data_IF_653227595968
#
_entry.id   IF_653227595968
#
_cell.length_a   1.000
_cell.length_b   1.000
_cell.length_c   1.000
_cell.angle_alpha   90.00
_cell.angle_beta   90.00
_cell.angle_gamma   90.00
#
_symmetry.space_group_name_H-M   'P 1'
#
loop_
_entity.id
_entity.type
_entity.pdbx_description
1 polymer ?
#
# COMPACT_ATOMS: atom_id res chain seq x y z
N UNK A 1 -69.32 5.32 42.22
CA UNK A 1 -68.67 4.88 40.75
C UNK A 1 -67.57 5.74 40.84
N UNK A 2 -66.14 5.29 41.22
CA UNK A 2 -65.16 6.05 40.43
C UNK A 2 -64.44 5.79 39.74
N UNK A 3 -64.56 6.95 38.40
CA UNK A 3 -63.85 6.65 37.01
C UNK A 3 -62.49 7.28 37.28
N UNK A 4 -61.40 6.40 37.27
CA UNK A 4 -59.52 6.27 37.65
C UNK A 4 -59.56 7.01 35.70
N UNK A 5 -59.28 8.03 35.49
CA UNK A 5 -58.36 8.67 34.27
C UNK A 5 -57.05 8.42 34.47
N UNK A 6 -56.54 7.26 33.22
CA UNK A 6 -55.18 7.15 33.67
C UNK A 6 -53.99 7.84 32.78
N UNK A 7 -53.79 8.76 32.77
CA UNK A 7 -52.76 9.81 32.00
C UNK A 7 -51.40 8.91 31.55
N UNK A 8 -51.17 8.81 30.32
CA UNK A 8 -50.07 7.82 29.73
C UNK A 8 -49.15 9.13 28.97
N UNK A 9 -48.08 8.96 30.01
CA UNK A 9 -47.32 10.23 29.35
C UNK A 9 -46.01 9.09 28.78
N UNK A 10 -45.88 9.28 27.27
CA UNK A 10 -45.23 8.78 26.41
C UNK A 10 -43.98 9.44 26.60
N UNK A 11 -42.64 9.31 27.29
CA UNK A 11 -41.54 9.65 27.04
C UNK A 11 -40.65 9.29 25.80
N UNK A 12 -40.35 10.41 24.82
CA UNK A 12 -40.06 10.53 23.24
C UNK A 12 -38.52 10.79 23.76
N UNK A 13 -37.85 9.29 24.27
CA UNK A 13 -36.34 9.72 23.99
C UNK A 13 -35.80 9.75 22.77
N UNK A 14 -35.38 11.26 22.30
CA UNK A 14 -34.26 11.54 21.20
C UNK A 14 -33.10 10.97 21.47
N UNK A 15 -32.88 9.43 20.75
CA UNK A 15 -31.16 9.51 20.47
C UNK A 15 -30.69 9.96 19.57
N UNK A 16 -29.89 11.04 19.90
CA UNK A 16 -29.47 11.57 18.79
C UNK A 16 -28.05 10.67 18.99
N UNK A 17 -28.10 9.69 17.43
CA UNK A 17 -27.09 8.72 17.26
C UNK A 17 -26.11 10.27 16.44
N UNK A 18 -25.19 10.51 17.43
CA UNK A 18 -23.79 11.23 16.18
C UNK A 18 -23.23 9.71 15.13
N UNK A 19 -23.58 10.77 14.36
CA UNK A 19 -23.02 9.67 13.34
C UNK A 19 -21.78 10.44 12.86
N UNK A 20 -20.53 10.33 13.60
CA UNK A 20 -19.21 10.35 13.62
C UNK A 20 -19.18 9.43 11.95
N UNK A 21 -19.01 10.79 11.35
CA UNK A 21 -18.37 10.69 9.54
C UNK A 21 -16.96 10.16 9.94
N UNK A 22 -16.66 9.15 10.25
CA UNK A 22 -15.38 8.14 9.93
C UNK A 22 -15.03 8.11 8.61
N UNK A 23 -14.17 9.70 8.44
CA UNK A 23 -13.36 9.50 6.88
C UNK A 23 -12.74 8.40 6.82
N UNK A 24 -13.04 7.22 6.38
CA UNK A 24 -12.55 6.20 5.93
C UNK A 24 -11.43 6.36 5.19
N UNK A 25 -10.29 6.20 5.13
CA UNK A 25 -8.84 6.64 4.46
C UNK A 25 -9.66 5.87 2.92
N UNK A 26 -9.18 6.91 1.84
CA UNK A 26 -9.67 6.58 0.67
C UNK A 26 -8.58 4.98 0.07
N UNK A 27 -8.91 3.85 0.20
CA UNK A 27 -8.37 2.87 -0.13
C UNK A 27 -8.19 2.65 -1.53
N UNK A 28 -6.22 3.09 -1.55
CA UNK A 28 -5.94 2.18 -2.80
C UNK A 28 -6.98 2.42 -3.86
N UNK A 29 -6.14 2.59 -5.14
CA UNK A 29 -7.27 2.37 -6.74
C UNK A 29 -7.38 0.25 -6.40
N UNK A 30 -9.11 0.39 -6.42
CA UNK A 30 -9.42 -0.82 -6.55
C UNK A 30 -9.22 -1.86 -7.58
N UNK A 31 -9.26 -3.24 -6.92
CA UNK A 31 -8.57 -4.50 -7.84
C UNK A 31 -8.32 -4.30 -9.21
N UNK A 32 -7.34 -4.34 -9.82
CA UNK A 32 -7.37 -3.81 -11.64
C UNK A 32 -9.14 -4.41 -12.03
N UNK A 33 -9.31 -3.27 -12.85
CA UNK A 33 -10.69 -3.64 -13.65
C UNK A 33 -10.10 -4.45 -14.71
N UNK A 34 -9.00 -5.05 -15.50
CA UNK A 34 -8.28 -5.77 -16.44
C UNK A 34 -8.35 -7.26 -15.61
N UNK A 35 -9.46 -7.88 -16.91
CA UNK A 35 -9.74 -9.02 -16.43
C UNK A 35 -8.92 -10.33 -16.44
N UNK A 36 -7.59 -9.80 -16.62
CA UNK A 36 -6.68 -10.80 -17.01
C UNK A 36 -5.76 -11.00 -15.29
N UNK A 37 -5.44 -9.50 -15.39
CA UNK A 37 -4.66 -8.84 -13.96
C UNK A 37 -5.35 -9.42 -12.93
N UNK A 38 -6.70 -9.24 -12.68
CA UNK A 38 -7.26 -9.23 -11.39
C UNK A 38 -7.63 -10.50 -11.34
N UNK A 39 -8.07 -11.14 -12.30
CA UNK A 39 -8.62 -12.47 -12.46
C UNK A 39 -7.45 -13.31 -11.98
N UNK A 40 -6.34 -13.21 -12.42
CA UNK A 40 -4.92 -13.96 -12.16
C UNK A 40 -4.77 -14.08 -10.60
N UNK A 41 -4.81 -12.58 -10.22
CA UNK A 41 -3.75 -12.90 -8.42
C UNK A 41 -5.56 -13.39 -7.84
N UNK A 42 -4.91 -14.06 -6.51
CA UNK A 42 -5.97 -14.25 -5.70
C UNK A 42 -6.01 -14.02 -4.46
N UNK A 43 -4.71 -12.91 -3.81
CA UNK A 43 -4.27 -12.10 -2.78
C UNK A 43 -4.11 -13.13 -1.81
N UNK A 44 -3.18 -12.48 -1.04
CA UNK A 44 -2.76 -13.13 0.25
C UNK A 44 -3.37 -14.04 1.32
N UNK A 45 -4.26 -13.32 1.64
CA UNK A 45 -5.63 -14.10 2.54
C UNK A 45 -6.18 -15.40 2.22
N UNK A 46 -6.67 -15.56 0.39
CA UNK A 46 -6.65 -16.78 0.33
C UNK A 46 -5.71 -17.97 0.23
N UNK A 47 -4.24 -17.62 0.47
CA UNK A 47 -3.12 -18.48 0.54
C UNK A 47 -3.46 -18.77 1.91
N UNK A 48 -3.96 -18.50 3.56
CA UNK A 48 -3.77 -19.13 4.89
C UNK A 48 -4.57 -20.26 4.58
N UNK A 49 -5.88 -20.47 4.08
CA UNK A 49 -6.64 -21.75 4.36
C UNK A 49 -6.19 -23.11 4.12
N UNK A 50 -4.98 -22.94 2.85
CA UNK A 50 -3.59 -23.89 2.77
C UNK A 50 -2.07 -24.25 3.33
N UNK A 51 -1.83 -22.44 3.44
CA UNK A 51 -0.72 -22.52 3.65
C UNK A 51 -0.63 -21.70 5.22
N UNK A 52 -1.06 -21.98 6.13
CA UNK A 52 -1.33 -21.29 7.43
C UNK A 52 -0.20 -20.84 8.40
N UNK A 53 0.82 -21.57 8.48
CA UNK A 53 2.35 -21.69 8.72
C UNK A 53 2.78 -20.50 7.87
N UNK A 54 3.41 -20.42 6.87
CA UNK A 54 3.69 -19.48 5.90
C UNK A 54 3.20 -18.38 6.01
N UNK A 55 1.57 -18.21 5.87
CA UNK A 55 1.18 -17.16 6.09
C UNK A 55 1.54 -16.32 7.11
N UNK A 56 1.74 -17.21 8.09
CA UNK A 56 1.55 -16.55 9.99
C UNK A 56 3.28 -16.20 9.80
N UNK A 57 4.14 -16.83 9.32
CA UNK A 57 5.44 -16.19 8.75
C UNK A 57 5.60 -14.99 8.49
N UNK A 58 4.94 -15.50 7.46
CA UNK A 58 4.99 -13.91 6.27
C UNK A 58 4.57 -12.35 6.54
N UNK A 59 2.90 -12.58 7.41
CA UNK A 59 2.54 -11.63 8.31
C UNK A 59 3.47 -11.13 9.28
N UNK A 60 4.23 -11.72 9.90
CA UNK A 60 5.50 -11.23 11.15
C UNK A 60 6.81 -10.93 10.12
N UNK A 61 6.54 -10.50 8.78
CA UNK A 61 7.82 -9.53 8.41
C UNK A 61 7.77 -8.58 8.11
N UNK A 62 8.56 -7.27 7.39
CA UNK A 62 8.50 -6.11 7.10
C UNK A 62 8.00 -6.30 5.89
N UNK A 63 7.94 -7.26 5.32
CA UNK A 63 7.26 -7.26 3.87
C UNK A 63 5.86 -7.10 3.61
N UNK A 64 5.13 -7.89 4.92
CA UNK A 64 3.82 -7.30 4.91
C UNK A 64 3.10 -6.26 5.53
N UNK A 65 3.97 -5.12 6.06
CA UNK A 65 3.85 -3.89 6.61
C UNK A 65 4.42 -2.68 5.87
N UNK A 66 5.24 -3.00 4.91
CA UNK A 66 6.22 -1.79 4.35
C UNK A 66 5.16 -0.81 4.40
N UNK A 67 3.92 -0.83 3.71
CA UNK A 67 2.70 0.47 3.52
C UNK A 67 1.90 0.08 4.14
N UNK A 68 1.33 1.39 4.95
CA UNK A 68 0.35 1.54 5.96
C UNK A 68 -0.81 2.80 5.27
N UNK A 69 -1.74 2.35 5.35
CA UNK A 69 -2.92 3.15 5.15
C UNK A 69 -2.91 4.15 6.20
N UNK A 70 -3.00 5.68 5.22
CA UNK A 70 -3.65 6.99 6.89
C UNK A 70 -4.66 7.58 5.93
N UNK A 71 -4.98 8.66 7.12
CA UNK A 71 -6.03 9.74 6.04
C UNK A 71 -5.64 10.68 6.57
N UNK A 72 -6.34 12.08 5.81
CA UNK A 72 -6.91 13.03 6.54
C UNK A 72 -7.21 12.77 7.76
N UNK A 73 -6.28 13.71 8.74
CA UNK A 73 -6.95 13.08 10.23
C UNK A 73 -6.35 12.62 10.92
N UNK A 74 -6.06 11.75 10.20
CA UNK A 74 -5.90 9.74 10.58
C UNK A 74 -4.59 9.33 11.01
N UNK A 75 -3.27 10.00 11.53
CA UNK A 75 -2.02 8.88 11.76
C UNK A 75 -2.06 7.94 12.29
N UNK A 76 -3.19 7.05 13.14
CA UNK A 76 -2.98 6.02 13.72
C UNK A 76 -2.03 5.03 13.39
N UNK A 77 -1.54 5.02 12.34
CA UNK A 77 -0.74 3.81 11.50
C UNK A 77 0.75 4.31 11.41
N UNK A 78 1.33 6.20 11.95
CA UNK A 78 2.52 6.91 11.49
C UNK A 78 3.30 5.86 12.49
N UNK A 79 4.48 5.90 12.75
CA UNK A 79 5.24 5.29 13.80
C UNK A 79 6.31 6.36 13.93
N UNK A 80 6.70 7.23 13.37
CA UNK A 80 7.47 8.47 13.49
C UNK A 80 7.00 9.36 14.54
N UNK A 81 7.73 10.00 15.48
CA UNK A 81 7.58 11.10 16.35
C UNK A 81 6.95 12.61 15.79
N UNK A 82 5.73 12.80 15.64
CA UNK A 82 4.88 13.84 15.30
C UNK A 82 5.47 15.00 16.21
N UNK A 83 5.90 14.99 17.15
CA UNK A 83 6.08 16.37 18.01
C UNK A 83 7.57 17.20 17.46
N UNK A 84 8.07 16.65 16.45
CA UNK A 84 9.19 17.03 16.05
C UNK A 84 9.32 18.59 15.18
N UNK A 85 9.88 19.55 15.08
CA UNK A 85 10.15 20.42 13.87
C UNK A 85 9.98 19.70 12.49
N UNK A 86 9.17 20.38 11.43
CA UNK A 86 9.44 19.72 10.26
C UNK A 86 8.27 18.48 9.98
N UNK A 87 7.62 18.01 11.33
CA UNK A 87 6.22 17.17 11.38
C UNK A 87 5.48 17.30 10.68
N UNK A 88 4.64 16.80 9.29
CA UNK A 88 4.04 16.47 8.42
C UNK A 88 2.79 16.61 9.81
N UNK A 89 1.48 17.67 9.17
CA UNK A 89 0.28 18.13 10.05
C UNK A 89 -0.69 16.56 9.40
N UNK A 90 -1.66 16.05 10.34
CA UNK A 90 -2.55 14.83 10.04
C UNK A 90 -3.64 15.60 9.20
N UNK A 91 -3.94 17.20 9.01
CA UNK A 91 -4.92 17.95 8.09
C UNK A 91 -4.65 18.03 7.17
N UNK A 92 -2.94 18.65 6.60
CA UNK A 92 -2.54 18.86 6.02
C UNK A 92 -2.30 18.64 4.62
N UNK A 93 -2.64 17.22 4.26
CA UNK A 93 -2.91 16.83 2.84
C UNK A 93 -4.41 15.60 2.79
N UNK A 94 -4.63 15.52 1.76
CA UNK A 94 -5.60 14.52 1.59
C UNK A 94 -4.48 13.05 2.00
N UNK A 95 -4.34 12.35 2.85
CA UNK A 95 -3.24 11.06 2.89
C UNK A 95 -3.77 10.30 2.12
N UNK A 96 -2.57 9.25 2.12
CA UNK A 96 -2.64 8.14 1.51
C UNK A 96 -1.92 7.52 2.18
N UNK A 97 -0.86 6.94 2.09
CA UNK A 97 -0.03 5.80 3.06
C UNK A 97 1.23 6.67 3.38
N UNK A 98 1.95 5.59 4.25
CA UNK A 98 3.17 6.44 5.20
C UNK A 98 3.82 4.42 4.88
N UNK A 99 5.18 4.49 4.63
CA UNK A 99 6.28 3.84 3.94
C UNK A 99 7.28 3.72 4.44
N UNK A 100 7.60 2.26 4.73
CA UNK A 100 8.84 2.39 5.70
C UNK A 100 8.60 2.31 7.39
N UNK A 101 9.79 2.76 7.76
CA UNK A 101 8.82 3.11 9.32
C UNK A 101 9.70 2.50 10.73
N UNK A 102 10.42 1.15 10.57
CA UNK A 102 11.10 0.42 11.45
C UNK A 102 12.19 0.59 11.88
N UNK A 103 13.43 0.66 11.01
CA UNK A 103 14.65 1.03 11.51
C UNK A 103 15.02 2.60 11.07
N UNK A 104 14.62 3.19 9.68
CA UNK A 104 15.43 3.72 9.43
C UNK A 104 14.81 5.05 8.51
N UNK A 105 13.93 5.04 7.64
CA UNK A 105 13.52 5.93 7.01
C UNK A 105 11.83 5.92 7.05
N UNK A 106 10.92 6.74 7.34
CA UNK A 106 9.54 6.94 7.00
C UNK A 106 9.11 8.17 5.88
N UNK A 107 8.28 7.69 4.94
CA UNK A 107 8.05 8.31 4.18
C UNK A 107 6.59 8.25 3.70
N UNK A 108 5.91 9.23 3.48
CA UNK A 108 5.15 9.99 3.34
C UNK A 108 3.50 10.06 1.97
N UNK A 109 2.88 9.80 1.47
CA UNK A 109 1.93 9.87 0.55
C UNK A 109 0.64 10.25 0.41
N UNK A 110 -0.02 11.26 -0.57
CA UNK A 110 -1.17 11.84 -0.33
C UNK A 110 -1.18 11.97 -2.02
N UNK A 111 -2.88 12.22 -1.22
CA UNK A 111 -3.12 12.24 -3.45
C UNK A 111 -3.50 14.21 -3.38
N UNK A 112 -2.87 13.85 -4.85
CA UNK A 112 -3.00 15.31 -5.57
C UNK A 112 -4.66 15.23 -5.67
N UNK A 113 -4.68 16.96 -6.30
CA UNK A 113 -6.10 17.33 -7.12
C UNK A 113 -6.29 16.55 -8.56
N UNK A 114 -5.39 15.62 -8.69
CA UNK A 114 -5.72 14.95 -10.23
C UNK A 114 -6.28 13.77 -9.73
N UNK A 115 -6.37 13.29 -9.19
CA UNK A 115 -6.30 11.78 -8.09
C UNK A 115 -4.76 11.16 -8.29
N UNK A 116 -3.68 11.45 -8.13
CA UNK A 116 -2.78 10.66 -8.14
C UNK A 116 -2.21 10.68 -6.68
N UNK A 117 -1.32 9.75 -7.09
CA UNK A 117 -0.78 9.32 -5.98
C UNK A 117 0.86 9.58 -5.50
N UNK A 118 1.09 10.83 -4.62
CA UNK A 118 2.54 11.46 -4.61
C UNK A 118 2.94 11.36 -3.60
N UNK A 119 4.52 10.48 -3.88
CA UNK A 119 5.37 10.69 -2.56
C UNK A 119 6.21 11.79 -2.13
N UNK A 120 5.99 12.64 -1.24
CA UNK A 120 6.25 13.86 -0.64
C UNK A 120 7.47 14.07 -0.07
N UNK A 121 7.16 15.40 0.20
CA UNK A 121 8.83 15.89 0.59
C UNK A 121 9.23 15.28 1.63
N UNK A 122 8.46 14.90 3.37
CA UNK A 122 8.19 14.24 4.34
C UNK A 122 9.31 12.89 4.39
N UNK A 123 10.23 12.76 4.74
CA UNK A 123 11.15 11.74 4.71
C UNK A 123 11.45 11.88 6.78
N UNK A 124 10.93 11.19 7.29
CA UNK A 124 11.29 10.72 8.74
C UNK A 124 12.78 10.11 8.55
N UNK A 125 13.94 10.19 9.64
CA UNK A 125 14.44 9.58 10.14
C UNK A 125 14.46 9.21 11.88
N UNK A 126 14.65 8.00 11.82
CA UNK A 126 14.01 7.16 13.11
C UNK A 126 15.55 7.50 13.94
N UNK A 127 16.22 6.75 13.43
CA UNK A 127 17.75 7.06 14.21
C UNK A 127 17.97 8.52 14.74
N UNK A 128 17.94 9.50 13.88
CA UNK A 128 18.05 10.72 14.24
C UNK A 128 17.07 11.78 15.07
N UNK A 129 15.68 11.23 14.73
CA UNK A 129 14.74 11.59 15.20
C UNK A 129 14.49 12.63 14.60
N UNK A 130 13.69 13.54 13.49
CA UNK A 130 14.11 14.39 12.51
C UNK A 130 13.51 13.84 11.33
N UNK A 131 12.77 14.75 11.33
CA UNK A 131 11.67 15.32 9.80
C UNK A 131 12.73 15.81 9.13
N UNK A 132 12.95 15.56 7.45
CA UNK A 132 13.88 16.09 6.62
C UNK A 132 12.81 16.42 5.30
N UNK A 133 12.86 18.10 5.33
CA UNK A 133 11.49 18.19 3.82
C UNK A 133 12.72 18.07 2.50
N UNK A 134 12.37 16.95 2.08
CA UNK A 134 13.07 17.06 0.54
C UNK A 134 13.05 17.82 -0.63
N UNK A 135 13.53 18.06 -0.94
CA UNK A 135 13.74 19.50 -2.29
C UNK A 135 14.71 18.50 -3.07
N UNK A 136 14.16 19.53 -4.40
CA UNK A 136 14.88 19.08 -5.75
C UNK A 136 15.55 20.13 -6.21
N UNK A 137 16.39 19.53 -7.04
CA UNK A 137 18.13 20.10 -7.01
C UNK A 137 17.70 22.13 -7.45
N UNK A 138 16.76 22.31 -7.78
CA UNK A 138 15.95 23.44 -8.02
C UNK A 138 15.33 23.94 -6.81
N UNK A 139 15.08 23.84 -5.86
CA UNK A 139 14.73 23.90 -4.27
C UNK A 139 13.54 23.60 -4.30
N UNK A 140 12.15 22.94 -5.16
CA UNK A 140 10.84 23.01 -5.49
C UNK A 140 10.84 21.33 -4.38
N UNK A 141 9.71 21.30 -4.15
CA UNK A 141 9.29 20.41 -2.89
C UNK A 141 9.74 18.89 -3.74
N UNK A 142 9.81 17.68 -3.19
CA UNK A 142 10.01 16.54 -4.27
C UNK A 142 8.89 16.08 -4.25
N UNK A 143 7.87 15.40 -6.00
CA UNK A 143 6.75 15.03 -5.58
C UNK A 143 7.59 13.37 -6.63
N UNK A 144 7.26 12.19 -5.98
CA UNK A 144 7.51 11.39 -6.87
C UNK A 144 5.93 10.57 -7.08
N UNK A 145 5.82 10.15 -8.42
CA UNK A 145 4.83 8.90 -8.99
C UNK A 145 4.53 7.79 -8.00
N UNK A 146 3.60 7.63 -7.51
CA UNK A 146 3.52 6.15 -6.69
C UNK A 146 3.64 4.56 -7.69
N UNK A 147 3.01 4.94 -8.65
CA UNK A 147 3.20 4.25 -10.11
C UNK A 147 4.45 3.92 -10.68
N UNK A 148 5.12 5.08 -10.60
CA UNK A 148 6.49 5.54 -11.26
C UNK A 148 7.44 5.23 -10.45
N UNK A 149 7.45 5.37 -9.31
CA UNK A 149 8.76 5.21 -8.47
C UNK A 149 8.24 4.50 -6.98
N UNK A 150 7.26 4.05 -6.84
CA UNK A 150 7.30 3.05 -5.33
C UNK A 150 6.44 1.83 -5.76
N UNK A 151 5.52 2.08 -6.61
CA UNK A 151 4.19 0.37 -6.64
C UNK A 151 4.93 -0.12 -6.59
N UNK A 152 5.87 -0.64 -7.76
CA UNK A 152 5.83 -1.81 -7.98
C UNK A 152 7.09 -2.73 -7.12
N UNK A 153 7.68 -2.13 -6.38
CA UNK A 153 8.28 -2.72 -4.90
C UNK A 153 7.69 -3.06 -4.00
N UNK A 154 6.53 -1.91 -4.04
CA UNK A 154 5.86 -1.58 -2.66
C UNK A 154 4.18 -2.39 -2.73
N UNK A 155 4.24 -2.89 -3.55
CA UNK A 155 2.49 -3.27 -3.91
C UNK A 155 2.68 -4.67 -4.97
N UNK A 156 1.64 -5.47 -4.37
CA UNK A 156 1.39 -6.59 -5.00
C UNK A 156 0.52 -6.38 -6.88
N UNK A 157 0.94 -7.10 -7.72
CA UNK A 157 0.28 -7.16 -8.70
C UNK A 157 -0.17 -5.26 -9.01
N UNK A 158 1.10 -4.94 -9.29
CA UNK A 158 1.22 -3.42 -9.65
C UNK A 158 0.95 -3.33 -11.02
N UNK A 159 0.13 -2.42 -11.70
CA UNK A 159 -0.02 -2.10 -12.87
C UNK A 159 -0.36 -0.72 -13.34
N UNK A 160 1.18 -0.33 -13.34
CA UNK A 160 1.50 1.15 -13.98
C UNK A 160 0.50 1.91 -14.75
N UNK A 161 0.15 0.69 -15.85
CA UNK A 161 -0.37 1.87 -17.21
C UNK A 161 -2.12 1.65 -16.62
N UNK A 162 -2.50 1.03 -15.97
CA UNK A 162 -4.22 1.03 -15.32
C UNK A 162 -3.99 2.28 -14.12
N UNK A 163 -2.90 2.01 -13.48
CA UNK A 163 -2.42 2.94 -11.70
C UNK A 163 -3.56 2.05 -11.06
N UNK A 164 -2.66 0.79 -10.82
CA UNK A 164 -3.82 0.06 -10.05
C UNK A 164 -3.09 -1.34 -9.45
N UNK A 165 -2.76 -1.88 -8.28
CA UNK A 165 -2.24 -2.70 -7.79
C UNK A 165 -3.33 -4.32 -7.36
N UNK A 166 -3.33 -5.35 -6.74
CA UNK A 166 -3.73 -5.91 -5.90
C UNK A 166 -4.03 -6.08 -4.80
N UNK A 167 -3.13 -5.83 -4.16
CA UNK A 167 -2.97 -5.81 -2.95
C UNK A 167 -1.72 -4.75 -2.26
N UNK A 168 -1.81 -4.06 -0.78
CA UNK A 168 -0.89 -3.45 -0.44
C UNK A 168 0.30 -4.32 0.03
N UNK A 169 1.79 -4.29 0.00
CA UNK A 169 2.76 -4.83 0.35
C UNK A 169 3.24 -6.03 -0.57
N UNK A 170 4.24 -6.50 0.17
CA UNK A 170 5.10 -7.80 -0.84
C UNK A 170 3.92 -8.62 -0.43
N UNK A 171 3.27 -9.28 -1.33
CA UNK A 171 1.97 -9.92 -0.90
C UNK A 171 2.68 -11.74 -1.14
N UNK A 172 2.03 -12.77 -1.03
CA UNK A 172 2.95 -14.06 -1.68
C UNK A 172 2.79 -13.72 -3.00
N UNK A 173 1.67 -13.42 -3.54
CA UNK A 173 1.76 -13.51 -5.19
C UNK A 173 3.11 -12.63 -5.48
N UNK A 174 3.84 -11.41 -4.80
CA UNK A 174 5.04 -10.56 -5.43
C UNK A 174 5.75 -11.69 -5.78
N UNK A 175 6.49 -12.87 -4.83
CA UNK A 175 7.53 -14.10 -4.88
C UNK A 175 6.89 -15.04 -5.93
N UNK A 176 5.16 -14.85 -5.57
CA UNK A 176 4.94 -16.38 -6.13
C UNK A 176 3.90 -16.38 -7.56
N UNK A 177 3.99 -15.41 -7.99
CA UNK A 177 3.34 -14.87 -9.31
C UNK A 177 1.47 -15.02 -9.02
N UNK A 178 0.72 -14.74 -10.31
CA UNK A 178 -0.56 -14.59 -10.15
C UNK A 178 -0.86 -16.07 -10.24
N UNK A 179 -1.43 -16.60 -8.97
CA UNK A 179 -1.94 -17.63 -8.18
C UNK A 179 -3.11 -18.12 -8.03
N UNK A 180 -4.30 -17.66 -8.57
CA UNK A 180 -6.05 -17.90 -8.74
C UNK A 180 -6.10 -18.78 -9.07
N UNK A 181 -5.32 -19.31 -10.22
CA UNK A 181 -5.58 -20.98 -10.72
C UNK A 181 -5.09 -21.76 -9.93
N UNK A 182 -3.99 -21.35 -9.18
CA UNK A 182 -3.38 -22.59 -8.35
C UNK A 182 -3.96 -22.41 -6.87
N UNK A 183 -4.80 -21.48 -6.45
CA UNK A 183 -5.96 -22.12 -5.44
C UNK A 183 -7.56 -22.23 -6.06
N UNK A 184 -7.98 -22.46 -6.84
CA UNK A 184 -8.96 -23.31 -8.03
C UNK A 184 -8.64 -25.00 -7.77
N UNK A 185 -7.24 -25.25 -8.01
CA UNK A 185 -6.63 -26.67 -8.79
C UNK A 185 -5.65 -26.58 -8.26
N UNK A 186 -5.46 -26.76 -6.97
CA UNK A 186 -3.67 -26.91 -5.99
C UNK A 186 -3.23 -28.04 -6.67
N UNK A 187 -3.54 -28.86 -6.72
CA UNK A 187 -2.43 -30.40 -6.93
C UNK A 187 -2.95 -30.39 -8.73
N UNK A 188 -3.11 -29.33 -9.57
CA UNK A 188 -2.74 -29.48 -10.72
C UNK A 188 -2.20 -28.36 -11.13
N UNK A 189 -2.45 -27.50 -10.59
CA UNK A 189 -1.56 -25.86 -10.78
C UNK A 189 -0.45 -25.72 -10.24
N UNK A 190 0.59 -25.65 -10.05
CA UNK A 190 1.64 -25.08 -9.15
C UNK A 190 2.17 -23.72 -9.07
N UNK A 191 1.71 -22.88 -8.21
CA UNK A 191 2.20 -21.59 -8.17
C UNK A 191 3.65 -21.32 -8.45
N UNK A 192 4.37 -20.61 -8.76
CA UNK A 192 5.50 -20.31 -9.31
C UNK A 192 6.51 -20.03 -7.57
N UNK A 193 7.54 -20.90 -7.98
CA UNK A 193 8.72 -21.01 -7.14
C UNK A 193 9.88 -20.60 -7.68
N UNK A 194 10.22 -19.01 -7.47
CA UNK A 194 11.50 -18.45 -8.20
C UNK A 194 12.46 -18.46 -7.04
N UNK A 195 13.42 -19.59 -7.30
CA UNK A 195 14.90 -19.38 -6.70
C UNK A 195 16.19 -18.80 -7.12
N UNK A 196 15.61 -17.93 -7.98
CA UNK A 196 17.02 -17.10 -8.12
C UNK A 196 16.56 -15.83 -7.84
N UNK A 197 18.18 -15.29 -7.48
CA UNK A 197 18.36 -14.39 -6.68
C UNK A 197 17.60 -13.02 -7.07
N UNK A 198 17.69 -12.73 -8.83
CA UNK A 198 17.01 -11.52 -9.55
C UNK A 198 15.59 -11.70 -8.93
N UNK A 199 14.76 -12.77 -8.33
CA UNK A 199 13.57 -12.38 -8.31
C UNK A 199 13.23 -11.28 -6.60
N UNK A 200 14.37 -11.48 -6.11
CA UNK A 200 14.75 -10.75 -5.15
C UNK A 200 14.96 -8.88 -5.29
N UNK A 201 16.08 -9.03 -6.39
CA UNK A 201 16.69 -8.22 -6.89
C UNK A 201 15.66 -7.24 -7.60
N UNK A 202 14.71 -7.48 -7.76
CA UNK A 202 13.97 -6.76 -9.09
C UNK A 202 13.01 -5.61 -7.72
N UNK A 203 13.37 -5.88 -6.75
CA UNK A 203 13.12 -4.94 -5.91
C UNK A 203 14.09 -4.19 -4.87
N UNK A 204 15.11 -5.27 -4.52
CA UNK A 204 16.38 -5.04 -3.89
C UNK A 204 17.52 -4.55 -4.65
N UNK A 205 17.30 -3.40 -5.89
CA UNK A 205 18.27 -2.94 -6.61
C UNK A 205 18.01 -1.42 -6.28
N UNK A 206 19.08 -1.14 -7.21
CA UNK A 206 19.09 0.53 -7.73
C UNK A 206 19.35 0.95 -9.03
N UNK A 207 18.43 0.82 -9.99
CA UNK A 207 17.91 0.69 -11.23
C UNK A 207 17.36 2.15 -11.99
N UNK A 208 17.34 2.26 -13.12
CA UNK A 208 16.55 2.99 -13.44
C UNK A 208 16.50 2.63 -15.14
N UNK A 209 15.45 2.69 -15.49
CA UNK A 209 14.77 2.31 -17.06
C UNK A 209 15.76 3.52 -18.41
N UNK A 210 15.37 2.82 -19.39
CA UNK A 210 16.38 3.49 -20.14
C UNK A 210 15.06 4.21 -21.02
N UNK A 211 15.27 4.72 -22.02
CA UNK A 211 14.16 5.76 -23.23
C UNK A 211 12.97 5.87 -22.16
N UNK A 212 12.21 5.64 -22.80
CA UNK A 212 10.52 5.92 -22.48
C UNK A 212 10.25 5.58 -21.25
N UNK A 213 10.93 5.09 -20.97
CA UNK A 213 10.36 4.04 -19.42
C UNK A 213 11.31 4.60 -18.20
N UNK A 214 12.38 6.07 -18.55
CA UNK A 214 13.30 6.49 -17.76
C UNK A 214 12.47 7.34 -16.35
N UNK A 215 11.03 7.03 -16.48
CA UNK A 215 10.32 7.58 -15.24
C UNK A 215 10.16 6.27 -14.04
N UNK A 216 10.85 5.24 -14.46
CA UNK A 216 10.68 4.22 -13.94
C UNK A 216 11.99 4.06 -13.29
N UNK A 217 12.48 4.14 -11.71
CA UNK A 217 13.40 3.89 -11.27
C UNK A 217 13.37 2.42 -10.57
N UNK A 218 12.76 1.14 -11.28
CA UNK A 218 12.84 -0.37 -11.03
C UNK A 218 12.72 -1.16 -12.39
N UNK A 219 13.09 -2.22 -12.45
CA UNK A 219 12.64 -2.96 -13.57
C UNK A 219 11.21 -3.24 -13.62
N UNK A 220 10.56 -2.94 -14.88
CA UNK A 220 9.27 -2.94 -15.01
C UNK A 220 8.86 -4.74 -15.79
N UNK A 221 9.51 -5.28 -15.81
CA UNK A 221 9.89 -6.53 -16.86
C UNK A 221 10.05 -7.90 -16.52
N UNK A 222 10.49 -7.67 -15.27
CA UNK A 222 11.21 -9.03 -14.38
C UNK A 222 9.37 -10.26 -14.45
N UNK A 223 9.88 -10.99 -15.07
CA UNK A 223 9.51 -12.62 -15.32
C UNK A 223 9.59 -13.50 -13.64
N UNK A 224 8.92 -13.54 -12.99
CA UNK A 224 9.83 -14.87 -12.17
C UNK A 224 9.84 -16.38 -13.22
N UNK A 225 11.12 -16.43 -12.37
CA UNK A 225 11.88 -17.87 -13.11
C UNK A 225 12.55 -17.45 -14.33
N UNK A 226 12.74 -16.44 -14.85
CA UNK A 226 13.44 -15.78 -15.93
C UNK A 226 14.32 -14.84 -15.48
N UNK A 227 15.38 -15.14 -14.90
CA UNK A 227 16.49 -14.17 -14.09
C UNK A 227 17.25 -13.21 -15.49
N UNK A 228 16.99 -13.22 -16.64
CA UNK A 228 17.55 -12.69 -17.90
C UNK A 228 16.81 -11.48 -18.11
N UNK A 229 15.34 -11.68 -17.46
CA UNK A 229 14.73 -10.66 -17.75
C UNK A 229 14.84 -9.11 -16.81
N UNK A 230 15.52 -9.22 -16.01
CA UNK A 230 15.87 -8.39 -14.43
C UNK A 230 16.34 -6.98 -15.31
N UNK A 231 17.42 -7.29 -16.07
CA UNK A 231 18.69 -6.29 -16.63
C UNK A 231 17.99 -5.76 -18.13
N UNK A 232 16.72 -6.06 -18.54
CA UNK A 232 16.29 -5.77 -19.76
C UNK A 232 15.65 -4.35 -19.59
N UNK A 233 15.98 -3.45 -20.42
CA UNK A 233 16.13 -2.08 -20.43
C UNK A 233 16.55 -1.06 -19.22
N UNK A 234 17.42 -1.67 -18.64
CA UNK A 234 17.91 -1.09 -17.25
C UNK A 234 19.44 -0.33 -17.83
#
# INVERSE_FOLDING_TARGET
>A
MKKSVALFFVLVTFLWASQGNTVSAKMAPAPSKNPITGKAYAGSEKCKSCHKAQYQAWKNTIHAWMVRPIAKGDFKNVKADLTVEHAPKPDQYDWAYVIGGWYKEERYAFWDEKGNIIVGEFEYSRPNNHFKINKTKEGSLVRQDWFNDCGYCHATGTNYKERTFVEFNIGCEACHGPSADHTKKPKKVKAVIDKHTENCGRCHIRARMKGDLKKFNYPIYYELNKPDTLMKDL
#
